data_IF_160761814973
#
_entry.id   IF_160761814973
#
_cell.length_a   1.000
_cell.length_b   1.000
_cell.length_c   1.000
_cell.angle_alpha   90.00
_cell.angle_beta   90.00
_cell.angle_gamma   90.00
#
_symmetry.space_group_name_H-M   'P 1'
#
loop_
_entity.id
_entity.type
_entity.pdbx_description
1 polymer ?
#
# COMPACT_ATOMS: atom_id res chain seq x y z
N UNK A 1 -29.30 6.93 15.28
CA UNK A 1 -28.57 7.51 13.43
C UNK A 1 -27.32 8.15 14.36
N UNK A 2 -26.78 8.27 13.32
CA UNK A 2 -25.52 8.63 13.53
C UNK A 2 -23.96 8.41 13.79
N UNK A 3 -23.53 7.11 13.65
CA UNK A 3 -22.65 6.60 14.40
C UNK A 3 -22.02 5.93 12.89
N UNK A 4 -22.03 5.90 11.66
CA UNK A 4 -21.72 5.22 10.65
C UNK A 4 -20.63 6.54 9.83
N UNK A 5 -21.00 7.61 10.00
CA UNK A 5 -20.21 8.66 8.88
C UNK A 5 -18.77 9.18 9.34
N UNK A 6 -18.35 8.43 10.45
CA UNK A 6 -17.01 8.34 10.52
C UNK A 6 -16.14 7.92 10.15
N UNK A 7 -16.66 6.20 9.19
CA UNK A 7 -15.40 5.39 9.02
C UNK A 7 -14.89 5.31 7.24
N UNK A 8 -15.75 6.54 6.78
CA UNK A 8 -14.89 6.85 5.40
C UNK A 8 -13.78 7.44 5.23
N UNK A 9 -12.97 7.32 6.33
CA UNK A 9 -11.48 8.14 6.21
C UNK A 9 -10.53 7.10 7.00
N UNK A 10 -10.09 5.79 5.68
CA UNK A 10 -9.35 5.07 6.01
C UNK A 10 -8.83 4.20 4.85
N UNK A 11 -7.91 4.97 4.20
CA UNK A 11 -6.96 4.41 3.39
C UNK A 11 -5.93 4.97 2.49
N UNK A 12 -4.61 5.12 2.62
CA UNK A 12 -3.38 5.74 1.95
C UNK A 12 -2.71 4.87 1.17
N UNK A 13 -1.51 5.98 0.60
CA UNK A 13 -2.11 7.08 -0.44
C UNK A 13 -0.86 7.03 -1.26
N UNK A 14 -1.00 6.99 -2.70
CA UNK A 14 0.04 6.70 -3.47
C UNK A 14 -0.64 6.09 -5.16
N UNK A 15 -0.24 7.01 -6.17
CA UNK A 15 -0.77 7.25 -7.98
C UNK A 15 0.11 8.12 -8.68
N UNK A 16 0.58 7.57 -9.93
CA UNK A 16 0.52 8.48 -11.06
C UNK A 16 0.32 7.56 -12.21
N UNK A 17 -0.07 8.34 -13.30
CA UNK A 17 -0.37 7.30 -14.89
C UNK A 17 0.84 7.53 -15.73
N UNK A 18 0.78 6.69 -16.36
CA UNK A 18 2.31 6.51 -17.09
C UNK A 18 2.69 7.14 -18.41
N UNK A 19 3.89 7.14 -19.32
CA UNK A 19 4.26 7.15 -20.62
C UNK A 19 5.06 6.16 -20.84
N UNK A 20 4.78 5.30 -22.12
CA UNK A 20 6.23 4.38 -22.36
C UNK A 20 6.98 5.01 -22.95
N UNK A 21 8.10 4.66 -23.21
CA UNK A 21 8.92 5.38 -24.04
C UNK A 21 9.87 3.57 -23.82
N UNK A 22 9.87 2.86 -24.97
CA UNK A 22 11.02 1.91 -25.33
C UNK A 22 12.41 1.23 -25.36
N UNK A 23 13.03 1.89 -24.25
CA UNK A 23 14.32 1.72 -24.42
C UNK A 23 14.93 -0.18 -24.37
N UNK A 24 15.48 -0.39 -25.13
CA UNK A 24 16.03 -1.35 -25.02
C UNK A 24 17.85 -1.45 -24.64
N UNK A 25 17.38 -1.45 -23.24
CA UNK A 25 18.72 -1.70 -22.60
C UNK A 25 19.19 -2.91 -22.38
N UNK A 26 20.75 -3.29 -21.54
CA UNK A 26 21.04 -4.32 -21.33
C UNK A 26 20.58 -4.27 -20.32
N UNK A 27 20.80 -6.14 -20.28
CA UNK A 27 20.60 -6.54 -18.43
C UNK A 27 21.51 -6.13 -17.33
N UNK A 28 21.25 -5.15 -16.59
CA UNK A 28 21.89 -4.75 -15.51
C UNK A 28 21.87 -5.23 -14.34
N UNK A 29 22.73 -6.07 -13.87
CA UNK A 29 22.37 -6.75 -12.56
C UNK A 29 21.95 -5.72 -11.15
N UNK A 30 21.21 -5.89 -11.03
CA UNK A 30 20.86 -5.70 -9.45
C UNK A 30 21.60 -5.78 -8.63
N UNK A 31 21.66 -4.08 -8.20
CA UNK A 31 22.73 -5.04 -6.70
C UNK A 31 22.24 -4.79 -5.61
N UNK A 32 23.42 -5.48 -4.52
CA UNK A 32 22.84 -5.63 -3.24
C UNK A 32 22.89 -4.46 -2.65
N UNK A 33 22.07 -4.61 -1.42
CA UNK A 33 22.19 -3.12 -0.53
C UNK A 33 23.19 -2.68 0.10
N UNK A 34 24.26 -3.75 0.36
CA UNK A 34 25.92 -3.63 1.11
C UNK A 34 26.99 -2.94 -0.11
N UNK A 35 26.26 -2.84 -0.93
CA UNK A 35 26.94 -2.11 -2.35
C UNK A 35 26.29 -0.85 -2.70
N UNK A 36 25.75 -0.13 -2.43
CA UNK A 36 25.05 0.85 -2.61
C UNK A 36 25.92 1.92 -1.92
N UNK A 37 25.90 3.01 -2.72
CA UNK A 37 26.67 4.68 -2.77
C UNK A 37 26.09 5.33 -1.22
N UNK A 38 26.79 5.90 -0.22
CA UNK A 38 26.30 5.93 1.11
C UNK A 38 25.72 7.12 0.61
N UNK A 39 25.75 7.91 -0.42
CA UNK A 39 24.78 9.15 -0.89
C UNK A 39 23.02 8.61 -1.25
N UNK A 40 23.21 7.25 -1.59
CA UNK A 40 21.55 6.67 -1.69
C UNK A 40 21.25 6.14 -0.40
N UNK A 41 22.08 5.60 0.73
CA UNK A 41 21.46 5.10 1.97
C UNK A 41 21.22 6.38 3.05
N UNK A 42 22.18 7.50 2.87
CA UNK A 42 21.99 8.57 3.53
C UNK A 42 20.51 9.46 3.22
N UNK A 43 20.25 9.49 1.61
CA UNK A 43 19.19 9.91 1.22
C UNK A 43 17.64 9.27 1.83
N UNK A 44 17.73 7.91 1.39
CA UNK A 44 16.93 7.33 2.20
C UNK A 44 16.59 7.05 3.60
N UNK A 45 17.29 7.62 4.46
CA UNK A 45 17.68 8.02 5.89
C UNK A 45 16.82 8.98 6.14
N UNK A 46 17.00 10.64 5.38
CA UNK A 46 17.09 11.80 5.78
C UNK A 46 15.08 12.16 5.02
N UNK A 47 14.89 11.02 4.18
CA UNK A 47 13.54 11.17 3.94
C UNK A 47 12.53 10.36 4.72
N UNK A 48 12.95 9.28 5.10
CA UNK A 48 12.27 8.87 6.42
C UNK A 48 12.42 9.86 7.66
N UNK A 49 13.69 10.20 8.13
CA UNK A 49 13.47 11.26 8.99
C UNK A 49 12.46 12.93 9.20
N UNK A 50 12.72 13.24 7.70
CA UNK A 50 11.81 14.54 7.69
C UNK A 50 10.06 13.81 7.62
N UNK A 51 10.00 12.26 7.31
CA UNK A 51 8.37 11.89 7.13
C UNK A 51 8.19 11.69 9.00
N UNK A 52 8.89 11.38 9.21
CA UNK A 52 8.62 10.58 11.17
C UNK A 52 8.52 12.06 11.54
N UNK A 53 9.39 12.89 11.20
CA UNK A 53 9.16 14.60 12.28
C UNK A 53 8.22 15.38 11.67
N UNK A 54 7.39 14.47 10.27
CA UNK A 54 6.06 15.64 9.90
C UNK A 54 6.53 16.78 9.13
N UNK A 55 7.73 16.59 8.64
CA UNK A 55 8.29 18.18 8.12
C UNK A 55 8.07 18.09 6.90
N UNK A 56 6.98 18.53 6.25
CA UNK A 56 6.38 18.86 5.08
C UNK A 56 7.16 18.99 4.02
N UNK A 57 7.70 20.26 4.36
CA UNK A 57 8.51 20.95 3.25
C UNK A 57 9.84 20.67 3.11
N UNK A 58 10.72 20.08 4.07
CA UNK A 58 11.69 18.97 4.24
C UNK A 58 11.55 18.18 3.37
N UNK A 59 10.34 17.25 3.35
CA UNK A 59 9.91 15.79 2.85
C UNK A 59 10.17 15.78 1.30
N UNK A 60 9.14 17.07 0.95
CA UNK A 60 8.90 17.59 -0.11
C UNK A 60 9.73 17.92 -1.06
N UNK A 61 11.04 18.91 -0.47
CA UNK A 61 11.99 19.01 -1.31
C UNK A 61 12.62 17.69 -1.59
N UNK A 62 12.65 16.41 -1.23
CA UNK A 62 13.37 15.31 -2.09
C UNK A 62 12.75 14.94 -3.10
N UNK A 63 11.90 15.43 -4.04
CA UNK A 63 10.26 15.23 -4.67
C UNK A 63 11.19 15.79 -5.94
N UNK A 64 10.77 15.88 -6.97
CA UNK A 64 11.37 16.52 -7.74
C UNK A 64 10.62 17.08 -8.48
N UNK A 65 10.62 18.14 -9.20
CA UNK A 65 9.10 19.29 -10.05
C UNK A 65 8.57 18.00 -11.16
N UNK A 66 8.72 17.27 -12.16
CA UNK A 66 8.24 16.36 -12.60
C UNK A 66 8.03 15.37 -12.64
N UNK A 67 7.95 15.10 -10.53
CA UNK A 67 7.59 14.17 -10.30
C UNK A 67 6.51 12.74 -11.00
N UNK A 68 7.00 11.39 -11.34
CA UNK A 68 6.03 11.12 -11.41
C UNK A 68 5.91 9.55 -10.09
N UNK A 69 4.67 8.75 -10.30
CA UNK A 69 4.66 7.43 -9.57
C UNK A 69 3.72 6.80 -10.09
N UNK A 70 3.15 5.27 -9.75
CA UNK A 70 2.17 4.29 -10.64
C UNK A 70 1.03 4.30 -10.94
N UNK A 71 -0.01 4.64 -10.33
CA UNK A 71 -1.45 4.48 -10.33
C UNK A 71 -2.00 6.09 -10.73
N UNK A 72 -1.85 7.14 -10.20
CA UNK A 72 -2.93 8.72 -10.82
C UNK A 72 -2.54 10.14 -9.68
N UNK A 73 -1.19 10.03 -9.21
CA UNK A 73 -1.06 11.72 -8.64
C UNK A 73 0.20 12.73 -9.44
N UNK A 74 -0.04 14.18 -8.94
CA UNK A 74 1.20 14.69 -8.75
C UNK A 74 1.54 14.51 -7.53
N UNK A 75 3.11 15.59 -7.24
CA UNK A 75 3.64 16.02 -6.09
C UNK A 75 2.76 16.69 -4.80
N UNK A 76 1.46 17.69 -5.86
CA UNK A 76 0.91 18.37 -5.03
C UNK A 76 -0.44 17.24 -4.02
N UNK A 77 -0.57 16.58 -4.70
CA UNK A 77 -2.02 15.28 -4.28
C UNK A 77 -0.80 14.63 -3.14
N UNK A 78 0.28 13.98 -3.29
CA UNK A 78 1.00 13.98 -2.35
C UNK A 78 1.06 13.99 -1.34
N UNK A 79 0.99 15.80 -1.34
CA UNK A 79 0.74 16.91 -0.02
C UNK A 79 0.04 16.87 0.73
N UNK A 80 -1.28 16.51 0.05
CA UNK A 80 -2.65 16.95 0.35
C UNK A 80 -2.38 15.65 1.33
N UNK A 81 -2.55 14.57 0.72
CA UNK A 81 -2.64 12.83 1.26
C UNK A 81 -1.66 12.69 2.62
N UNK A 82 -0.14 13.34 2.78
CA UNK A 82 0.53 13.05 3.72
C UNK A 82 -0.27 13.86 4.85
N UNK A 83 -0.52 15.09 4.61
CA UNK A 83 -1.12 16.11 5.87
C UNK A 83 -2.35 15.19 6.02
N UNK A 84 -3.22 15.10 5.53
CA UNK A 84 -4.52 14.08 5.90
C UNK A 84 -4.38 12.88 6.91
N UNK A 85 -3.30 12.17 6.31
CA UNK A 85 -2.69 11.46 6.92
C UNK A 85 -1.82 11.55 8.22
N UNK A 86 -1.35 12.23 8.40
CA UNK A 86 -0.06 13.05 9.87
C UNK A 86 -1.33 13.85 10.63
N UNK A 87 -2.07 14.77 10.49
CA UNK A 87 -3.74 14.92 10.81
C UNK A 87 -4.24 14.05 11.96
N UNK A 88 -4.43 13.02 10.85
CA UNK A 88 -5.49 11.71 11.52
C UNK A 88 -4.58 10.61 12.29
N UNK A 89 -3.30 10.64 12.00
CA UNK A 89 -2.42 9.48 12.93
C UNK A 89 -1.01 10.27 13.35
N UNK A 90 -0.92 11.47 14.76
CA UNK A 90 -0.12 11.82 14.82
C UNK A 90 0.88 11.21 15.81
N UNK A 91 1.07 10.16 15.84
CA UNK A 91 1.89 8.87 16.05
C UNK A 91 1.96 8.26 14.95
N UNK A 92 3.02 8.25 13.87
CA UNK A 92 2.86 7.07 12.65
C UNK A 92 4.71 7.31 12.40
N UNK A 93 4.91 6.51 12.58
CA UNK A 93 6.33 6.12 11.30
C UNK A 93 6.75 5.28 10.84
N UNK A 94 7.56 5.93 9.97
CA UNK A 94 8.59 5.09 8.63
C UNK A 94 9.54 5.01 9.32
N UNK A 95 9.69 3.54 8.35
CA UNK A 95 11.39 2.63 8.09
C UNK A 95 11.25 2.25 6.95
N UNK A 96 12.05 2.56 6.14
CA UNK A 96 12.70 1.92 4.60
C UNK A 96 14.10 1.67 4.47
N UNK A 97 14.19 0.27 4.02
CA UNK A 97 15.36 -0.66 3.46
C UNK A 97 15.27 -0.44 2.59
N UNK A 98 16.60 -0.38 1.79
CA UNK A 98 16.83 -0.74 0.19
C UNK A 98 17.07 -2.25 0.19
N UNK A 99 16.36 -2.53 -0.53
CA UNK A 99 16.09 -4.41 -1.10
C UNK A 99 17.44 -4.37 -1.93
N UNK A 100 17.22 -3.72 -3.35
CA UNK A 100 18.44 -3.55 -4.73
C UNK A 100 18.43 -2.19 -4.95
N UNK A 101 19.32 -1.98 -5.88
CA UNK A 101 19.82 -1.00 -6.87
C UNK A 101 20.67 -0.72 -7.85
N UNK A 102 20.16 -0.21 -8.50
CA UNK A 102 20.75 -0.17 -10.06
C UNK A 102 21.52 1.33 -11.00
N UNK A 103 22.11 1.67 -11.35
CA UNK A 103 22.71 2.98 -11.97
C UNK A 103 23.16 3.29 -12.99
N UNK A 104 22.46 4.32 -13.80
CA UNK A 104 22.75 4.26 -15.26
C UNK A 104 22.92 5.57 -15.69
N UNK A 105 24.24 5.95 -15.81
CA UNK A 105 24.60 7.43 -15.47
C UNK A 105 24.37 8.30 -14.49
N UNK A 106 23.46 9.08 -14.81
CA UNK A 106 22.84 9.91 -13.33
C UNK A 106 21.97 9.60 -12.67
N UNK A 107 21.40 8.33 -13.36
CA UNK A 107 19.74 7.98 -12.82
C UNK A 107 20.65 6.76 -12.08
N UNK A 108 19.85 6.98 -10.88
CA UNK A 108 19.70 5.53 -10.02
C UNK A 108 18.35 5.23 -9.60
N UNK A 109 18.11 3.79 -9.93
CA UNK A 109 16.95 3.00 -9.89
C UNK A 109 17.29 2.54 -8.06
N UNK A 110 16.15 2.38 -7.00
CA UNK A 110 16.46 1.64 -5.97
C UNK A 110 14.93 0.97 -5.49
N UNK A 111 14.87 -0.79 -5.24
CA UNK A 111 13.84 -1.08 -4.79
C UNK A 111 14.28 -0.76 -3.23
N UNK A 112 12.63 -0.49 -2.26
CA UNK A 112 13.02 -0.41 -1.19
C UNK A 112 11.31 -1.07 -0.48
N UNK A 113 11.55 -1.59 0.50
CA UNK A 113 10.56 -1.72 1.43
C UNK A 113 10.49 -0.59 2.24
N UNK A 114 8.99 0.17 2.41
CA UNK A 114 8.44 1.11 3.34
C UNK A 114 7.52 0.58 4.62
N UNK A 115 7.91 0.33 5.58
CA UNK A 115 7.52 0.29 6.55
C UNK A 115 6.65 1.50 7.28
N UNK A 116 5.10 1.22 7.00
CA UNK A 116 4.48 2.33 8.18
C UNK A 116 3.62 2.01 9.82
N UNK A 117 3.90 2.62 10.16
CA UNK A 117 3.31 2.17 11.57
C UNK A 117 2.71 3.44 12.30
N UNK A 118 1.30 3.76 12.38
CA UNK A 118 0.37 4.65 12.96
C UNK A 118 -0.01 4.30 14.38
N UNK A 119 -0.29 5.42 14.82
CA UNK A 119 -1.32 5.01 16.49
C UNK A 119 -2.32 6.27 16.34
N UNK A 120 -3.50 6.13 16.38
CA UNK A 120 -4.75 6.91 16.90
C UNK A 120 -5.43 6.25 17.89
N UNK A 121 -5.97 7.03 18.67
CA UNK A 121 -7.40 6.97 19.43
C UNK A 121 -8.73 7.29 19.37
N UNK A 122 -9.80 6.38 18.46
CA UNK A 122 -10.81 7.09 17.94
C UNK A 122 -12.43 6.42 18.47
N UNK A 123 -13.48 7.21 19.20
CA UNK A 123 -14.25 7.04 19.80
C UNK A 123 -14.00 6.40 21.63
N UNK A 124 -12.75 6.70 21.98
CA UNK A 124 -12.16 6.32 23.34
C UNK A 124 -11.08 5.15 22.84
N UNK A 125 -11.31 4.30 21.48
CA UNK A 125 -10.51 3.27 21.31
C UNK A 125 -9.09 3.61 21.11
N UNK A 126 -8.29 2.72 20.86
CA UNK A 126 -6.89 2.73 20.55
C UNK A 126 -6.94 1.84 18.99
N UNK A 127 -6.56 2.54 17.96
CA UNK A 127 -6.73 2.55 16.56
C UNK A 127 -5.20 2.14 15.91
N UNK A 128 -4.54 0.77 16.00
CA UNK A 128 -3.42 0.63 15.69
C UNK A 128 -3.02 0.27 13.97
N UNK A 129 -2.55 1.04 13.02
CA UNK A 129 -2.11 1.00 11.71
C UNK A 129 -0.71 0.66 11.34
N UNK A 130 -0.92 -0.54 10.36
CA UNK A 130 0.68 -0.83 10.06
C UNK A 130 0.61 -1.08 8.51
N UNK A 131 1.58 -0.82 8.25
CA UNK A 131 2.00 -1.37 6.37
C UNK A 131 2.86 -1.34 5.90
N UNK A 132 3.19 -2.57 4.97
CA UNK A 132 4.23 -2.39 4.45
C UNK A 132 4.13 -2.43 2.59
N UNK A 133 5.39 -1.35 2.15
CA UNK A 133 4.57 -0.91 1.01
C UNK A 133 6.32 -1.60 0.07
N UNK A 134 6.07 -1.84 -0.96
CA UNK A 134 7.71 -2.27 -1.71
C UNK A 134 7.58 -1.01 -2.89
N UNK A 135 8.79 -0.58 -3.28
CA UNK A 135 8.35 0.22 -4.31
C UNK A 135 9.63 0.29 -4.94
N UNK A 136 9.53 0.50 -6.30
CA UNK A 136 10.90 0.81 -7.23
C UNK A 136 11.04 2.05 -7.52
N UNK A 137 12.22 2.59 -6.81
CA UNK A 137 12.08 4.86 -6.66
C UNK A 137 13.19 4.84 -7.88
N UNK A 138 12.91 5.66 -8.59
CA UNK A 138 14.32 6.30 -9.48
C UNK A 138 14.22 7.46 -9.28
N UNK A 139 15.91 8.08 -9.00
CA UNK A 139 16.54 9.38 -8.18
C UNK A 139 17.21 9.63 -9.17
N UNK A 140 17.51 11.31 -9.26
CA UNK A 140 18.53 11.89 -10.47
C UNK A 140 19.04 12.69 -9.38
N UNK A 141 20.34 12.64 -8.70
CA UNK A 141 21.06 13.30 -8.13
C UNK A 141 19.97 12.78 -6.58
N UNK A 142 19.94 14.34 -5.57
CA UNK A 142 19.09 14.24 -4.52
C UNK A 142 17.47 13.60 -4.52
N UNK A 143 17.44 14.12 -5.95
CA UNK A 143 15.58 14.29 -6.28
C UNK A 143 14.70 13.12 -6.70
N UNK A 144 13.56 12.16 -5.85
CA UNK A 144 13.07 11.26 -6.38
C UNK A 144 12.28 11.82 -7.40
N UNK A 145 12.16 10.94 -8.81
CA UNK A 145 11.82 11.66 -10.24
C UNK A 145 10.38 10.58 -10.32
N UNK A 146 10.48 9.24 -10.13
CA UNK A 146 9.55 8.70 -10.03
C UNK A 146 9.68 7.30 -9.24
N UNK A 147 8.54 6.91 -8.44
CA UNK A 147 7.90 5.56 -8.33
C UNK A 147 6.65 5.02 -8.55
N UNK A 148 7.62 3.70 -8.28
CA UNK A 148 6.25 2.14 -8.76
C UNK A 148 6.18 1.66 -7.51
N UNK A 149 4.83 1.51 -7.25
CA UNK A 149 4.35 0.42 -5.96
C UNK A 149 4.39 -1.18 -6.70
N UNK A 150 5.51 -1.91 -6.16
CA UNK A 150 5.20 -3.04 -6.38
C UNK A 150 4.36 -4.23 -6.22
N UNK A 151 4.48 -3.66 -4.88
CA UNK A 151 3.22 -4.14 -3.56
C UNK A 151 3.26 -3.57 -2.43
N UNK A 152 1.56 -3.61 -2.27
CA UNK A 152 0.96 -2.53 -1.31
C UNK A 152 0.29 -3.71 0.10
N UNK A 153 0.84 -4.07 0.66
CA UNK A 153 -0.68 -4.58 2.33
C UNK A 153 -0.99 -3.84 3.54
N UNK A 154 -1.89 -3.64 4.08
CA UNK A 154 -2.04 -2.90 5.21
C UNK A 154 -2.67 -3.34 5.98
N UNK A 155 -3.19 -3.01 7.28
CA UNK A 155 -3.71 -4.14 8.45
C UNK A 155 -4.13 -3.02 9.34
N UNK A 156 -5.39 -2.47 9.73
CA UNK A 156 -5.83 -1.50 10.76
C UNK A 156 -6.83 -2.30 11.83
N UNK A 157 -5.92 -2.59 13.06
CA UNK A 157 -6.55 -2.95 13.73
C UNK A 157 -7.17 -1.94 15.34
N UNK A 158 -8.34 -2.52 16.01
CA UNK A 158 -9.02 -1.74 16.85
C UNK A 158 -9.80 -2.38 17.80
N UNK A 159 -9.82 -2.45 19.00
CA UNK A 159 -10.27 -3.11 20.52
C UNK A 159 -10.02 -3.44 21.12
N UNK A 160 -10.07 -4.51 21.94
CA UNK A 160 -9.22 -5.31 22.78
C UNK A 160 -8.53 -6.10 22.95
N UNK A 161 -9.40 -6.78 21.48
CA UNK A 161 -9.16 -8.43 20.93
C UNK A 161 -9.65 -8.43 19.42
N UNK A 162 -8.91 -7.83 18.60
CA UNK A 162 -8.93 -7.61 16.88
C UNK A 162 -9.01 -9.56 16.77
N UNK A 163 -9.61 -9.85 15.64
CA UNK A 163 -9.45 -10.89 15.41
C UNK A 163 -8.45 -11.29 14.58
N UNK A 164 -7.84 -12.66 14.47
CA UNK A 164 -6.65 -12.65 13.62
C UNK A 164 -6.78 -13.40 12.59
N UNK A 165 -6.21 -12.34 11.23
CA UNK A 165 -6.75 -12.81 10.12
C UNK A 165 -5.83 -13.50 8.91
N UNK A 166 -5.65 -14.34 8.32
CA UNK A 166 -4.71 -15.07 7.51
C UNK A 166 -5.60 -14.62 6.08
N UNK A 167 -4.89 -13.84 5.47
CA UNK A 167 -5.62 -13.75 4.00
C UNK A 167 -4.69 -14.39 3.02
N UNK A 168 -5.61 -14.88 1.86
CA UNK A 168 -4.94 -15.27 0.52
C UNK A 168 -5.41 -14.71 -0.89
N UNK A 169 -4.52 -14.17 -0.79
CA UNK A 169 -4.26 -13.21 -2.43
C UNK A 169 -3.28 -13.32 -3.09
N UNK A 170 -3.42 -13.36 -4.10
CA UNK A 170 -2.01 -13.30 -5.29
C UNK A 170 -1.57 -11.56 -5.29
N UNK A 171 -0.04 -11.53 -5.26
CA UNK A 171 -0.13 -9.79 -5.52
C UNK A 171 0.04 -9.44 -6.95
N UNK A 172 -0.09 -10.75 -8.05
CA UNK A 172 -0.33 -10.32 -9.51
C UNK A 172 -1.43 -11.14 -10.22
N UNK A 173 -2.15 -11.01 -11.13
CA UNK A 173 -3.08 -11.14 -11.76
C UNK A 173 -3.26 -11.33 -13.37
N UNK A 174 -3.37 -12.01 -14.25
CA UNK A 174 -3.46 -11.28 -16.19
C UNK A 174 -4.73 -11.32 -15.95
N UNK A 175 -5.47 -10.13 -16.71
CA UNK A 175 -6.78 -9.55 -17.20
C UNK A 175 -7.72 -10.27 -17.40
N UNK A 176 -9.09 -10.26 -16.88
CA UNK A 176 -9.80 -11.60 -16.86
C UNK A 176 -9.93 -12.69 -15.90
N UNK A 177 -8.69 -12.80 -15.91
CA UNK A 177 -8.27 -14.41 -14.87
C UNK A 177 -9.40 -14.53 -13.14
N UNK A 178 -9.55 -15.88 -13.11
CA UNK A 178 -10.25 -16.26 -11.90
C UNK A 178 -9.87 -16.66 -10.63
N UNK A 179 -9.80 -15.56 -9.51
CA UNK A 179 -9.02 -15.85 -8.20
C UNK A 179 -9.39 -16.26 -7.25
N UNK A 180 -8.48 -16.40 -6.12
CA UNK A 180 -9.49 -16.14 -4.50
C UNK A 180 -9.06 -15.35 -3.94
N UNK A 181 -9.85 -14.75 -3.67
CA UNK A 181 -9.85 -13.48 -2.26
C UNK A 181 -10.57 -14.22 -0.67
N UNK A 182 -9.73 -14.94 0.00
CA UNK A 182 -9.94 -15.84 0.63
C UNK A 182 -9.31 -14.94 2.30
N UNK A 183 -9.88 -14.48 3.23
CA UNK A 183 -9.87 -14.23 4.31
C UNK A 183 -10.36 -14.53 5.45
N UNK A 184 -10.10 -15.32 6.68
CA UNK A 184 -9.42 -16.21 7.23
C UNK A 184 -9.34 -16.15 8.50
N UNK A 185 -10.44 -16.06 9.46
CA UNK A 185 -10.10 -15.45 11.07
C UNK A 185 -9.62 -17.08 11.48
N UNK A 186 -8.43 -17.16 12.23
CA UNK A 186 -7.64 -17.91 12.98
C UNK A 186 -8.27 -18.17 14.01
N UNK A 187 -9.19 -17.44 15.09
CA UNK A 187 -9.58 -17.47 16.36
C UNK A 187 -11.15 -18.49 16.30
N UNK A 188 -10.81 -19.29 17.17
CA UNK A 188 -11.88 -20.25 17.30
C UNK A 188 -12.77 -19.26 17.54
N UNK A 189 -14.30 -19.81 16.64
CA UNK A 189 -15.64 -19.09 16.74
C UNK A 189 -16.42 -19.24 18.19
N UNK A 190 -16.40 -20.31 18.47
CA UNK A 190 -17.11 -20.26 20.04
C UNK A 190 -18.65 -20.19 19.02
N UNK A 191 -19.46 -19.18 19.97
CA UNK A 191 -21.08 -18.84 20.03
C UNK A 191 -21.12 -17.45 19.83
N UNK A 192 -19.48 -16.89 19.58
CA UNK A 192 -19.84 -15.57 18.31
C UNK A 192 -20.03 -14.88 17.58
N UNK A 193 -20.73 -13.94 17.51
CA UNK A 193 -20.92 -13.35 15.90
C UNK A 193 -20.45 -12.23 15.56
N UNK A 194 -19.39 -13.01 14.18
CA UNK A 194 -18.57 -12.48 13.67
C UNK A 194 -19.44 -11.36 12.02
N UNK A 195 -19.71 -10.42 12.31
CA UNK A 195 -19.43 -9.07 11.42
C UNK A 195 -18.68 -9.51 10.34
N UNK A 196 -18.83 -9.00 8.57
CA UNK A 196 -17.58 -8.63 7.45
C UNK A 196 -18.16 -8.77 6.53
N UNK A 197 -17.42 -8.10 5.25
CA UNK A 197 -17.50 -7.41 4.11
C UNK A 197 -16.28 -7.27 3.67
N UNK A 198 -16.18 -7.23 1.92
CA UNK A 198 -15.09 -7.46 1.08
C UNK A 198 -15.27 -6.17 0.39
N UNK A 199 -14.87 -5.30 0.10
CA UNK A 199 -14.29 -4.64 -1.57
C UNK A 199 -13.09 -4.71 -2.35
N UNK A 200 -13.44 -4.48 -3.84
CA UNK A 200 -12.83 -4.55 -4.93
C UNK A 200 -12.81 -3.13 -5.54
N UNK A 201 -11.81 -2.36 -5.36
CA UNK A 201 -11.65 -1.11 -6.16
C UNK A 201 -10.41 -0.45 -6.65
N UNK A 202 -10.64 -0.15 -8.14
CA UNK A 202 -9.55 0.17 -8.47
C UNK A 202 -8.91 1.43 -8.17
N UNK A 203 -7.39 1.42 -7.94
CA UNK A 203 -6.43 2.47 -7.41
C UNK A 203 -6.53 3.84 -8.21
N UNK A 204 -7.21 4.99 -7.73
CA UNK A 204 -7.13 5.94 -8.33
C UNK A 204 -7.16 7.25 -7.37
N UNK A 205 -6.72 8.47 -7.70
CA UNK A 205 -6.51 9.84 -6.67
C UNK A 205 -8.44 9.70 -5.74
N UNK A 206 -9.17 9.55 -6.15
CA UNK A 206 -10.40 9.66 -5.33
C UNK A 206 -10.40 8.53 -4.26
N UNK A 207 -9.99 7.45 -4.49
CA UNK A 207 -10.61 6.20 -3.89
C UNK A 207 -9.82 6.09 -2.63
N UNK A 208 -8.39 7.02 -2.78
CA UNK A 208 -7.79 7.52 -1.26
C UNK A 208 -8.19 8.75 -0.32
N UNK A 209 -8.88 9.10 -1.32
CA UNK A 209 -10.15 9.96 -0.47
C UNK A 209 -11.38 9.81 0.08
N UNK A 210 -11.52 9.13 -0.63
CA UNK A 210 -13.27 8.86 -0.60
C UNK A 210 -13.36 6.81 -1.35
N UNK A 211 -12.87 6.40 -0.68
CA UNK A 211 -12.92 4.82 -0.81
C UNK A 211 -14.46 4.49 -0.34
N UNK A 212 -14.72 3.56 -0.94
CA UNK A 212 -16.79 2.42 -0.31
C UNK A 212 -16.66 2.61 0.36
N UNK A 213 -17.65 1.93 1.24
CA UNK A 213 -18.51 2.01 2.08
C UNK A 213 -18.97 0.63 2.50
N UNK A 214 -17.98 -0.25 3.59
CA UNK A 214 -18.52 -1.68 3.90
C UNK A 214 -19.82 -1.88 3.94
N UNK A 215 -20.75 -3.01 2.90
CA UNK A 215 -21.44 -3.85 3.36
C UNK A 215 -21.27 -4.81 4.50
N UNK A 216 -21.91 -5.41 5.50
CA UNK A 216 -21.48 -6.23 6.75
C UNK A 216 -22.74 -6.89 6.91
N UNK A 217 -22.06 -8.39 6.37
CA UNK A 217 -23.41 -9.42 6.74
C UNK A 217 -22.31 -10.57 7.95
N UNK A 218 -23.20 -11.77 8.18
CA UNK A 218 -22.65 -12.24 8.76
C UNK A 218 -21.62 -13.54 8.70
N UNK A 219 -20.87 -13.55 8.72
CA UNK A 219 -19.61 -14.50 8.73
C UNK A 219 -19.74 -15.75 9.58
N UNK A 220 -20.81 -16.96 9.06
CA UNK A 220 -21.10 -17.95 9.40
C UNK A 220 -19.93 -19.21 9.37
N UNK A 221 -19.16 -19.25 8.62
CA UNK A 221 -17.84 -19.86 8.44
C UNK A 221 -16.42 -19.29 8.81
N UNK A 222 -16.63 -18.21 9.38
CA UNK A 222 -15.35 -18.04 9.90
C UNK A 222 -14.54 -17.32 9.26
N UNK A 223 -15.21 -16.26 8.21
CA UNK A 223 -14.02 -15.78 7.22
C UNK A 223 -14.91 -15.68 6.22
N UNK A 224 -14.60 -14.35 4.84
CA UNK A 224 -14.58 -14.12 3.90
C UNK A 224 -13.69 -15.29 2.96
N UNK A 225 -14.70 -16.13 1.47
CA UNK A 225 -14.21 -16.62 0.66
C UNK A 225 -15.06 -16.28 -0.30
N UNK A 226 -14.52 -15.38 -1.49
CA UNK A 226 -14.54 -15.08 -2.52
C UNK A 226 -13.71 -15.20 -3.67
N UNK A 227 -14.80 -16.00 -4.67
CA UNK A 227 -14.02 -16.10 -6.28
C UNK A 227 -14.64 -14.64 -6.44
N UNK A 228 -13.15 -13.86 -7.47
CA UNK A 228 -13.00 -12.48 -7.94
C UNK A 228 -12.90 -13.08 -9.25
N UNK A 229 -13.08 -12.10 -10.35
CA UNK A 229 -12.79 -12.23 -11.89
C UNK A 229 -12.28 -10.88 -12.01
N UNK A 230 -10.69 -11.12 -12.03
CA UNK A 230 -9.64 -9.72 -12.12
C UNK A 230 -10.38 -8.76 -13.73
N UNK A 231 -10.44 -7.38 -13.52
CA UNK A 231 -10.40 -6.62 -14.47
C UNK A 231 -9.76 -7.02 -16.27
N UNK A 232 -10.80 -6.53 -17.17
CA UNK A 232 -10.23 -6.83 -18.34
C UNK A 232 -9.07 -6.08 -19.00
N UNK A 233 -8.89 -4.87 -18.17
CA UNK A 233 -8.06 -4.21 -18.50
C UNK A 233 -7.08 -3.98 -17.42
N UNK A 234 -5.64 -3.49 -17.69
CA UNK A 234 -4.59 -3.73 -16.83
C UNK A 234 -4.43 -2.63 -15.69
N UNK A 235 -4.26 -2.82 -14.65
CA UNK A 235 -3.85 -1.62 -13.90
C UNK A 235 -4.02 -2.11 -12.50
N UNK A 236 -4.13 -1.54 -11.00
CA UNK A 236 -3.97 -2.11 -9.89
C UNK A 236 -4.93 -1.91 -8.91
N UNK A 237 -5.33 -2.90 -8.49
CA UNK A 237 -6.38 -3.27 -8.00
C UNK A 237 -6.64 -3.17 -6.34
N UNK A 238 -7.58 -3.02 -5.15
CA UNK A 238 -7.25 -2.77 -3.98
C UNK A 238 -8.73 -4.06 -3.70
N UNK A 239 -8.15 -4.53 -2.82
CA UNK A 239 -8.48 -5.72 -2.16
C UNK A 239 -8.94 -5.62 -1.05
N UNK A 240 -9.97 -5.35 -0.10
CA UNK A 240 -9.76 -4.77 1.37
C UNK A 240 -11.15 -5.84 2.01
N UNK A 241 -10.99 -6.00 2.98
CA UNK A 241 -11.75 -6.97 3.68
C UNK A 241 -11.93 -6.24 5.25
N UNK A 242 -13.41 -6.42 6.12
CA UNK A 242 -13.54 -5.96 7.41
C UNK A 242 -13.70 -6.97 8.03
N UNK A 243 -13.33 -7.59 8.74
CA UNK A 243 -14.02 -8.21 10.58
C UNK A 243 -14.05 -7.48 11.64
N UNK A 244 -15.17 -8.27 11.73
CA UNK A 244 -15.59 -7.31 13.52
C UNK A 244 -16.16 -8.48 14.44
N UNK A 245 -15.74 -8.25 15.67
CA UNK A 245 -16.08 -9.18 17.15
C UNK A 245 -16.49 -8.36 17.63
N UNK A 246 -17.29 -8.32 18.65
CA UNK A 246 -17.74 -7.87 20.00
C UNK A 246 -16.54 -6.82 20.66
N UNK A 247 -15.03 -7.15 20.83
CA UNK A 247 -14.22 -6.86 21.32
C UNK A 247 -13.45 -6.32 20.11
N UNK A 248 -13.30 -6.71 19.23
CA UNK A 248 -12.19 -6.00 18.26
C UNK A 248 -12.49 -6.01 17.07
N UNK A 249 -12.10 -5.27 16.44
CA UNK A 249 -11.79 -5.35 14.46
C UNK A 249 -10.71 -5.54 13.39
N UNK A 250 -10.59 -5.71 12.56
CA UNK A 250 -9.77 -5.74 11.77
C UNK A 250 -9.79 -5.64 10.25
N UNK A 251 -9.22 -4.13 9.84
CA UNK A 251 -9.38 -4.33 7.90
C UNK A 251 -8.10 -4.31 7.59
N UNK A 252 -8.23 -4.99 6.39
CA UNK A 252 -6.87 -5.59 5.91
C UNK A 252 -7.09 -4.65 4.81
N UNK A 253 -6.29 -4.54 3.83
CA UNK A 253 -6.18 -4.15 2.09
C UNK A 253 -4.64 -4.73 2.11
N UNK A 254 -5.43 -5.21 0.34
CA UNK A 254 -3.80 -5.90 -0.54
C UNK A 254 -4.10 -5.01 -1.99
N UNK A 255 -3.01 -4.71 -2.37
CA UNK A 255 -2.83 -4.50 -3.88
C UNK A 255 -2.89 -5.68 -4.60
N UNK A 256 -3.37 -6.01 -5.77
CA UNK A 256 -2.93 -6.82 -6.75
C UNK A 256 -3.04 -5.90 -8.28
N UNK A 257 -1.46 -6.47 -8.47
CA UNK A 257 -1.32 -5.81 -9.68
C UNK A 257 -2.18 -6.83 -10.74
N UNK A 258 -2.87 -6.10 -12.07
CA UNK A 258 -3.52 -6.62 -13.09
C UNK A 258 -2.97 -6.42 -14.54
N UNK A 259 -2.14 -7.75 -14.94
CA UNK A 259 -0.76 -7.40 -15.77
C UNK A 259 -0.49 -8.34 -16.66
N UNK A 260 -0.40 -8.36 -17.94
CA UNK A 260 -0.14 -9.55 -18.35
C UNK A 260 1.20 -10.68 -17.64
N UNK A 261 0.70 -11.33 -17.47
CA UNK A 261 1.15 -12.13 -16.85
C UNK A 261 3.17 -12.41 -17.65
N UNK A 262 4.15 -11.47 -16.73
CA UNK A 262 5.16 -11.73 -17.36
C UNK A 262 5.88 -13.13 -18.10
N UNK A 263 5.87 -12.78 -19.22
CA UNK A 263 6.61 -14.01 -20.42
C UNK A 263 7.61 -14.53 -19.28
N UNK A 264 7.22 -15.71 -18.98
CA UNK A 264 8.41 -16.93 -18.12
C UNK A 264 8.86 -16.81 -19.52
N UNK A 265 10.48 -16.66 -19.68
CA UNK A 265 11.66 -17.02 -20.36
C UNK A 265 11.97 -18.44 -20.02
N UNK A 266 11.45 -18.86 -21.01
CA UNK A 266 11.23 -20.67 -21.23
C UNK A 266 12.77 -21.18 -20.80
N UNK A 267 13.33 -21.54 -19.88
CA UNK A 267 14.80 -22.17 -20.31
C UNK A 267 15.13 -22.36 -21.57
N UNK A 268 16.28 -22.28 -22.17
CA UNK A 268 17.24 -22.63 -22.70
C UNK A 268 18.13 -23.33 -21.80
#
# INVERSE_FOLDING_TARGET
>A
MGYWQSWQRFFGMAIATGVLTLGFGLRSEARTPATAPASLTDLLVDIDQAANDQQLEQLLNFYGENFTHSDGLSKTDLQDLLTQLWEEYPRLSYNTKLLNWEQTGDRLVAETETQVRGLKKQAGRWVHYESTIRSQQTFQGDKLISQDILSEASTLTSGDNPPALKVLIPETVAPAADFGFDVIVQDPLGEEILLGGALEEPITSSTYTNPEAFDLDILPAGGIFKRVEAPTEAGDMWYSALVVRSDGMVLTTHRVKVEDAPLQANGL
#
